data_IF_856308765708
#
_entry.id   IF_856308765708
#
_cell.length_a   1.000
_cell.length_b   1.000
_cell.length_c   1.000
_cell.angle_alpha   90.00
_cell.angle_beta   90.00
_cell.angle_gamma   90.00
#
_symmetry.space_group_name_H-M   'P 1'
#
loop_
_entity.id
_entity.type
_entity.pdbx_description
1 polymer ?
#
# COMPACT_ATOMS: atom_id res chain seq x y z
N UNK A 1 -45.26 -21.61 -11.23
CA UNK A 1 -44.79 -19.77 -11.02
C UNK A 1 -43.63 -20.17 -10.05
N UNK A 2 -43.97 -20.81 -8.69
CA UNK A 2 -43.02 -21.36 -7.92
C UNK A 2 -41.29 -21.29 -8.50
N UNK A 3 -41.39 -22.55 -9.40
CA UNK A 3 -39.64 -22.34 -9.88
C UNK A 3 -38.92 -21.74 -10.12
N UNK A 4 -39.22 -21.08 -11.22
CA UNK A 4 -39.04 -19.25 -11.80
C UNK A 4 -38.43 -18.53 -11.27
N UNK A 5 -39.08 -18.09 -9.42
CA UNK A 5 -39.16 -17.36 -8.70
C UNK A 5 -37.80 -17.56 -8.10
N UNK A 6 -37.71 -19.35 -7.61
CA UNK A 6 -36.56 -19.82 -7.04
C UNK A 6 -35.24 -19.73 -7.88
N UNK A 7 -34.94 -19.91 -9.41
CA UNK A 7 -34.15 -19.64 -10.52
C UNK A 7 -34.03 -18.13 -10.26
N UNK A 8 -34.65 -17.24 -10.55
CA UNK A 8 -34.44 -15.89 -9.95
C UNK A 8 -33.33 -15.28 -9.08
N UNK A 9 -34.54 -16.02 -7.84
CA UNK A 9 -33.69 -15.66 -6.65
C UNK A 9 -32.64 -16.10 -6.31
N UNK A 10 -32.26 -17.44 -6.87
CA UNK A 10 -30.66 -18.06 -6.74
C UNK A 10 -29.20 -17.05 -8.24
N UNK A 11 -29.72 -16.96 -9.12
CA UNK A 11 -29.24 -15.76 -9.86
C UNK A 11 -29.07 -14.51 -9.76
N UNK A 12 -29.69 -13.61 -8.44
CA UNK A 12 -29.43 -12.51 -8.14
C UNK A 12 -28.45 -12.96 -6.97
N UNK A 13 -28.69 -13.98 -6.09
CA UNK A 13 -27.78 -14.11 -5.05
C UNK A 13 -26.53 -14.21 -5.75
N UNK A 14 -26.08 -14.75 -6.71
CA UNK A 14 -24.43 -15.44 -7.18
C UNK A 14 -24.04 -13.95 -7.84
N UNK A 15 -25.23 -13.13 -8.36
CA UNK A 15 -24.66 -11.58 -8.97
C UNK A 15 -24.21 -10.59 -7.89
N UNK A 16 -24.52 -10.73 -7.18
CA UNK A 16 -24.55 -9.78 -5.54
C UNK A 16 -23.01 -10.75 -5.01
N UNK A 17 -23.15 -11.89 -4.71
CA UNK A 17 -21.85 -12.31 -4.12
C UNK A 17 -20.69 -12.15 -5.44
N UNK A 18 -20.80 -12.38 -6.39
CA UNK A 18 -19.50 -12.11 -7.22
C UNK A 18 -18.95 -10.06 -7.20
N UNK A 19 -20.54 -9.30 -7.06
CA UNK A 19 -19.70 -8.00 -6.88
C UNK A 19 -18.96 -7.77 -5.66
N UNK A 20 -19.65 -8.21 -4.46
CA UNK A 20 -19.02 -8.04 -2.93
C UNK A 20 -18.03 -8.98 -3.43
N UNK A 21 -17.53 -9.80 -3.78
CA UNK A 21 -15.87 -10.42 -3.71
C UNK A 21 -15.08 -9.06 -4.43
N UNK A 22 -15.60 -8.61 -6.16
CA UNK A 22 -15.05 -7.86 -6.77
C UNK A 22 -14.79 -6.48 -5.90
N UNK A 23 -15.46 -6.18 -5.14
CA UNK A 23 -15.11 -5.16 -4.39
C UNK A 23 -14.44 -5.10 -3.32
N UNK A 24 -14.47 -6.14 -2.34
CA UNK A 24 -13.25 -6.64 -1.52
C UNK A 24 -12.00 -6.80 -1.91
N UNK A 25 -11.65 -7.30 -3.32
CA UNK A 25 -10.25 -6.99 -3.90
C UNK A 25 -9.46 -5.69 -4.32
N UNK A 26 -10.67 -4.89 -5.05
CA UNK A 26 -10.28 -3.59 -5.43
C UNK A 26 -9.70 -2.69 -3.88
N UNK A 27 -8.05 -2.82 -4.07
CA UNK A 27 -7.39 -1.53 -2.81
C UNK A 27 -7.39 -0.42 -4.04
N UNK A 28 -7.90 0.85 -3.34
CA UNK A 28 -7.79 2.04 -3.51
C UNK A 28 -6.96 2.45 -2.89
N UNK A 29 -5.92 3.32 -3.35
CA UNK A 29 -4.96 4.71 -2.86
C UNK A 29 -5.10 5.72 -3.01
N UNK A 30 -5.19 6.98 -1.96
CA UNK A 30 -5.13 8.32 -2.01
C UNK A 30 -3.85 8.54 -3.07
N UNK A 31 -3.92 10.08 -3.69
CA UNK A 31 -2.92 10.72 -4.62
C UNK A 31 -1.85 10.75 -3.68
N UNK A 32 -1.05 10.97 -2.59
CA UNK A 32 -0.28 11.07 -1.52
C UNK A 32 -0.09 9.35 -1.06
N UNK A 33 -0.37 8.26 -1.24
CA UNK A 33 0.02 7.52 -0.70
C UNK A 33 0.34 6.36 -2.51
N UNK A 34 1.50 5.65 -2.36
CA UNK A 34 1.61 4.63 -3.41
C UNK A 34 1.24 3.60 -2.32
N UNK A 35 0.75 2.11 -3.33
CA UNK A 35 0.43 0.58 -2.74
C UNK A 35 1.65 -0.06 -3.61
N UNK A 36 2.52 -0.45 -2.55
CA UNK A 36 3.29 -1.85 -3.28
C UNK A 36 2.78 -2.71 -3.25
N UNK A 37 2.79 -3.48 -3.82
CA UNK A 37 2.09 -4.75 -4.82
C UNK A 37 3.82 -5.85 -4.78
N UNK A 38 3.60 -6.49 -4.00
CA UNK A 38 4.75 -7.84 -4.21
C UNK A 38 3.78 -9.23 -4.30
N UNK A 39 4.59 -9.93 -5.37
CA UNK A 39 4.21 -11.47 -4.99
C UNK A 39 4.28 -11.96 -6.49
N UNK A 40 3.32 -13.07 -6.90
CA UNK A 40 2.92 -13.37 -8.08
C UNK A 40 2.45 -12.83 -9.38
N UNK A 41 2.23 -12.78 -10.71
CA UNK A 41 1.37 -12.47 -11.32
C UNK A 41 0.76 -10.90 -11.39
N UNK A 42 1.76 -10.49 -11.35
CA UNK A 42 1.75 -8.36 -11.42
C UNK A 42 1.23 -7.91 -12.34
N UNK A 43 1.16 -8.36 -13.78
CA UNK A 43 0.95 -8.03 -15.19
C UNK A 43 2.56 -7.48 -15.26
N UNK A 44 2.35 -6.70 -16.62
CA UNK A 44 3.44 -5.87 -17.17
C UNK A 44 3.80 -4.45 -17.24
N UNK A 45 2.42 -3.82 -16.43
CA UNK A 45 2.45 -2.99 -15.83
C UNK A 45 3.02 -1.60 -14.61
N UNK A 46 4.16 -1.01 -14.40
CA UNK A 46 4.10 -0.68 -13.50
C UNK A 46 5.39 -1.47 -12.67
N UNK A 47 5.86 -2.42 -12.92
CA UNK A 47 6.24 -4.03 -12.24
C UNK A 47 7.73 -3.49 -12.44
N UNK A 48 8.64 -3.04 -11.70
CA UNK A 48 10.32 -3.63 -11.31
C UNK A 48 10.43 -4.35 -11.31
N UNK A 49 11.43 -5.32 -12.30
CA UNK A 49 11.98 -6.58 -11.84
C UNK A 49 13.36 -6.03 -11.37
N UNK A 50 13.99 -6.73 -9.99
CA UNK A 50 15.29 -6.42 -9.61
C UNK A 50 16.09 -7.59 -10.36
N UNK A 51 17.38 -7.47 -10.57
CA UNK A 51 18.61 -8.20 -10.82
C UNK A 51 18.59 -10.19 -10.15
N UNK A 52 18.11 -9.95 -9.01
CA UNK A 52 17.68 -10.82 -8.42
C UNK A 52 16.60 -11.68 -8.91
N UNK A 53 15.76 -11.03 -9.79
CA UNK A 53 14.28 -11.87 -10.54
C UNK A 53 13.23 -11.38 -9.39
N UNK A 54 13.36 -10.57 -8.00
CA UNK A 54 12.09 -10.03 -7.23
C UNK A 54 11.04 -9.30 -8.18
N UNK A 55 9.95 -9.39 -8.22
CA UNK A 55 9.28 -8.42 -8.79
C UNK A 55 8.50 -7.51 -7.93
N UNK A 56 7.95 -5.98 -8.03
CA UNK A 56 7.30 -4.89 -7.17
C UNK A 56 6.48 -4.20 -8.18
N UNK A 57 5.21 -3.87 -8.34
CA UNK A 57 4.45 -3.18 -8.71
C UNK A 57 4.30 -2.27 -7.81
N UNK A 58 4.47 -0.74 -8.37
CA UNK A 58 4.39 0.37 -7.31
C UNK A 58 3.29 1.21 -8.38
N UNK A 59 2.15 1.08 -7.56
CA UNK A 59 0.56 2.00 -8.08
C UNK A 59 0.31 3.20 -6.94
N UNK A 60 1.00 4.63 -7.64
CA UNK A 60 1.18 5.89 -7.43
C UNK A 60 -1.13 6.21 -7.27
N UNK A 61 -1.37 6.93 -6.41
CA UNK A 61 -2.69 7.52 -6.64
C UNK A 61 -3.88 7.23 -7.56
N UNK A 62 -4.21 5.81 -7.39
CA UNK A 62 -4.86 5.19 -8.27
C UNK A 62 -5.11 3.72 -7.48
N UNK A 63 -5.95 2.97 -8.34
CA UNK A 63 -6.52 1.54 -7.76
C UNK A 63 -6.27 0.45 -8.31
N UNK A 64 -5.62 -0.45 -7.85
CA UNK A 64 -5.56 -1.85 -8.52
C UNK A 64 -6.28 -2.97 -7.71
N UNK A 65 -6.30 -3.89 -8.40
CA UNK A 65 -6.96 -5.37 -8.10
C UNK A 65 -5.98 -5.72 -7.47
N UNK A 66 -5.63 -6.69 -6.47
CA UNK A 66 -5.23 -7.43 -5.56
C UNK A 66 -5.48 -8.66 -5.09
N UNK A 67 -4.99 -9.80 -5.29
CA UNK A 67 -5.31 -11.06 -5.51
C UNK A 67 -4.40 -11.46 -4.26
N UNK A 68 -5.20 -11.52 -2.93
CA UNK A 68 -4.70 -11.73 -1.67
C UNK A 68 -3.81 -12.99 -1.22
N UNK A 69 -4.04 -13.77 -2.37
CA UNK A 69 -3.35 -15.01 -1.97
C UNK A 69 -1.71 -15.22 -2.92
N UNK A 70 -1.87 -14.87 -3.84
CA UNK A 70 -0.73 -14.27 -5.14
C UNK A 70 0.11 -13.22 -4.33
N UNK A 71 -0.56 -11.84 -3.58
CA UNK A 71 0.06 -10.96 -3.94
C UNK A 71 -0.24 -10.05 -2.75
N UNK A 72 0.73 -9.23 -2.48
CA UNK A 72 0.34 -8.65 -1.03
C UNK A 72 0.30 -7.12 -1.29
N UNK A 73 -0.24 -6.26 -0.81
CA UNK A 73 -0.28 -4.80 -0.51
C UNK A 73 0.05 -4.32 0.28
N UNK A 74 0.90 -3.19 0.54
CA UNK A 74 1.64 -2.69 1.21
C UNK A 74 1.36 -1.06 1.07
N UNK A 75 0.37 -0.24 1.93
CA UNK A 75 0.72 1.17 1.77
C UNK A 75 1.60 1.21 2.29
N UNK A 76 2.18 2.53 1.42
CA UNK A 76 3.19 3.73 1.23
C UNK A 76 3.25 4.77 1.39
N UNK A 77 3.38 6.12 2.77
CA UNK A 77 2.65 7.34 2.37
C UNK A 77 3.71 7.97 1.78
N UNK A 78 3.75 8.96 0.78
CA UNK A 78 4.37 9.93 0.10
C UNK A 78 4.92 11.25 0.58
N UNK A 79 3.92 11.01 1.58
CA UNK A 79 4.11 12.49 2.45
C UNK A 79 5.55 12.72 3.44
N UNK A 80 5.96 13.79 3.52
CA UNK A 80 7.37 13.99 4.15
C UNK A 80 6.96 13.36 5.50
N UNK A 81 8.39 12.89 5.96
CA UNK A 81 8.44 12.03 7.69
C UNK A 81 8.90 13.75 8.00
N UNK A 82 8.71 13.92 9.32
CA UNK A 82 9.14 14.78 10.28
C UNK A 82 10.18 13.84 11.49
N UNK A 83 11.59 13.85 11.36
CA UNK A 83 11.97 13.38 12.21
C UNK A 83 12.74 13.84 13.13
N UNK A 84 12.84 14.17 14.37
CA UNK A 84 13.07 14.99 15.49
C UNK A 84 14.09 14.60 16.15
N UNK A 85 15.33 14.72 16.34
CA UNK A 85 16.64 14.26 16.93
C UNK A 85 17.02 15.39 17.90
N UNK A 86 16.73 15.05 19.01
CA UNK A 86 17.15 15.68 20.08
C UNK A 86 18.63 14.85 20.85
N UNK A 87 19.66 15.40 20.87
CA UNK A 87 20.70 14.79 21.77
C UNK A 87 20.54 15.35 22.99
N UNK A 88 21.04 14.16 23.67
CA UNK A 88 20.95 14.48 25.52
C UNK A 88 22.28 15.55 25.49
N UNK A 89 22.26 16.11 26.63
CA UNK A 89 24.10 16.71 26.59
C UNK A 89 24.89 16.20 26.47
N UNK A 90 25.47 16.74 25.24
CA UNK A 90 26.66 16.05 24.99
C UNK A 90 27.80 17.12 25.50
N UNK A 91 29.00 16.79 25.14
CA UNK A 91 30.14 17.72 25.96
C UNK A 91 31.02 17.96 24.67
N UNK A 92 31.04 19.42 24.40
CA UNK A 92 32.42 19.72 22.99
C UNK A 92 33.62 18.95 23.63
N UNK A 93 34.31 19.38 22.73
CA UNK A 93 36.12 19.00 22.61
C UNK A 93 36.47 19.99 23.76
N UNK A 94 35.67 21.18 23.98
CA UNK A 94 36.16 22.08 24.89
C UNK A 94 35.58 22.23 26.29
N UNK A 95 35.08 20.97 26.67
CA UNK A 95 34.46 20.35 27.87
C UNK A 95 32.79 20.71 28.40
N UNK A 96 32.56 22.18 27.13
CA UNK A 96 30.89 22.86 27.19
C UNK A 96 29.87 21.62 27.15
N UNK A 97 28.89 21.72 27.67
CA UNK A 97 27.90 20.52 27.74
C UNK A 97 26.95 21.54 26.61
N UNK A 98 26.51 21.09 25.50
CA UNK A 98 25.67 21.19 24.55
C UNK A 98 24.67 20.80 24.40
N UNK A 99 23.33 21.10 24.08
CA UNK A 99 22.13 20.06 23.98
C UNK A 99 21.99 20.84 22.19
N UNK A 100 21.90 19.63 21.34
CA UNK A 100 21.36 20.26 19.95
C UNK A 100 19.57 19.53 19.38
N UNK A 101 19.13 20.53 19.09
CA UNK A 101 17.65 20.19 18.62
C UNK A 101 17.96 20.15 17.16
N UNK A 102 17.36 19.40 16.41
CA UNK A 102 17.26 18.93 14.69
C UNK A 102 15.86 18.21 14.59
N UNK A 103 15.57 19.29 13.80
CA UNK A 103 14.27 18.53 12.70
C UNK A 103 14.93 17.91 10.99
N UNK A 104 14.96 16.94 10.82
CA UNK A 104 15.03 16.96 9.62
C UNK A 104 14.12 16.43 8.83
N UNK A 105 13.73 16.60 7.95
CA UNK A 105 12.53 16.42 6.61
C UNK A 105 12.78 15.77 5.37
N UNK A 106 12.39 14.42 5.74
CA UNK A 106 12.90 13.15 4.95
C UNK A 106 11.56 13.37 3.48
N UNK A 107 11.56 12.78 2.63
CA UNK A 107 10.81 12.97 1.54
C UNK A 107 11.47 11.77 0.67
N UNK A 108 10.34 10.49 0.27
CA UNK A 108 10.81 9.26 -0.31
C UNK A 108 11.02 9.48 -1.80
#
# INVERSE_FOLDING_TARGET
>A
MTPMLIVIGVVVLLLIGLVAIFMLRYRTVGPDEALIVTGSYLGSKNVHVDESGNKIKIVRGGGTFVLPIFQQAEPLSLLSIKLDVQTPEVYTEQGVPVMADGVAIIKV
#
